data_IF_623559418728
#
_entry.id   IF_623559418728
#
_cell.length_a   1.000
_cell.length_b   1.000
_cell.length_c   1.000
_cell.angle_alpha   90.00
_cell.angle_beta   90.00
_cell.angle_gamma   90.00
#
_symmetry.space_group_name_H-M   'P 1'
#
loop_
_entity.id
_entity.type
_entity.pdbx_description
1 polymer ?
#
# COMPACT_ATOMS: atom_id res chain seq x y z
N UNK A 1 22.25 7.37 0.53
CA UNK A 1 22.56 6.68 1.10
C UNK A 1 22.20 5.03 1.62
N UNK A 2 20.93 4.91 1.98
CA UNK A 2 20.05 3.88 2.75
C UNK A 2 19.36 3.28 1.08
N UNK A 3 18.57 4.07 0.41
CA UNK A 3 18.34 3.32 -0.88
C UNK A 3 19.24 2.27 -1.38
N UNK A 4 20.53 2.79 -1.75
CA UNK A 4 22.01 2.22 -1.95
C UNK A 4 22.11 0.67 -1.54
N UNK A 5 22.02 1.33 -0.01
CA UNK A 5 22.09 0.16 0.47
C UNK A 5 21.40 -0.98 0.45
N UNK A 6 20.13 -0.68 0.62
CA UNK A 6 18.70 -1.56 -0.12
C UNK A 6 18.98 -2.33 -1.10
N UNK A 7 18.84 -1.63 -2.17
CA UNK A 7 19.61 -2.61 -3.44
C UNK A 7 20.13 -3.61 -3.60
N UNK A 8 22.02 -2.92 -2.98
CA UNK A 8 22.84 -3.87 -2.64
C UNK A 8 22.40 -5.36 -1.79
N UNK A 9 21.80 -4.68 -1.00
CA UNK A 9 20.84 -6.10 -0.14
C UNK A 9 20.45 -7.37 -0.93
N UNK A 10 19.50 -6.65 -1.57
CA UNK A 10 18.51 -7.24 -2.35
C UNK A 10 18.98 -7.88 -3.37
N UNK A 11 20.10 -7.34 -4.32
CA UNK A 11 20.88 -8.42 -5.26
C UNK A 11 21.73 -9.30 -4.75
N UNK A 12 22.20 -9.09 -3.24
CA UNK A 12 23.23 -10.37 -2.23
C UNK A 12 21.50 -11.39 -2.37
N UNK A 13 20.32 -11.17 -2.18
CA UNK A 13 19.24 -12.29 -1.88
C UNK A 13 18.90 -12.79 -3.25
N UNK A 14 19.00 -12.11 -4.23
CA UNK A 14 18.27 -12.57 -5.58
C UNK A 14 19.36 -13.80 -6.34
N UNK A 15 20.89 -13.32 -6.14
CA UNK A 15 21.79 -14.45 -6.19
C UNK A 15 21.14 -16.24 -5.22
N UNK A 16 20.61 -15.85 -4.69
CA UNK A 16 20.39 -17.16 -3.49
C UNK A 16 19.09 -18.15 -4.11
N UNK A 17 18.27 -17.87 -4.98
CA UNK A 17 17.78 -18.76 -5.65
C UNK A 17 16.19 -18.66 -4.99
N UNK A 18 15.89 -17.35 -3.76
CA UNK A 18 15.12 -16.69 -2.61
C UNK A 18 13.94 -16.11 -3.74
N UNK A 19 13.01 -16.71 -3.30
CA UNK A 19 11.91 -15.60 -3.53
C UNK A 19 11.77 -14.86 -2.78
N UNK A 20 11.58 -13.17 -3.74
CA UNK A 20 11.35 -12.08 -2.81
C UNK A 20 9.90 -11.28 -2.75
N UNK A 21 9.18 -11.52 -2.03
CA UNK A 21 8.11 -10.53 -1.60
C UNK A 21 7.85 -9.23 -1.40
N UNK A 22 8.13 -8.43 -1.94
CA UNK A 22 7.94 -6.74 -1.79
C UNK A 22 6.17 -6.35 -1.51
N UNK A 23 5.54 -5.92 -0.06
CA UNK A 23 4.86 -5.03 -0.10
C UNK A 23 4.50 -3.41 -0.19
N UNK A 24 4.06 -2.82 -0.97
CA UNK A 24 4.45 -1.87 -1.64
C UNK A 24 3.74 -0.76 -0.72
N UNK A 25 3.43 0.35 -0.20
CA UNK A 25 2.84 0.83 0.83
C UNK A 25 1.97 0.84 0.48
N UNK A 26 1.20 1.20 1.90
CA UNK A 26 -0.18 1.72 2.42
C UNK A 26 -0.25 3.37 1.50
N UNK A 27 -1.50 3.92 1.81
CA UNK A 27 -1.83 5.08 1.77
C UNK A 27 -1.84 5.99 3.14
N UNK A 28 -0.93 7.05 3.06
CA UNK A 28 -1.25 7.94 4.31
C UNK A 28 -1.95 9.15 3.94
N UNK A 29 -2.63 9.12 5.03
CA UNK A 29 -3.48 10.32 5.58
C UNK A 29 -3.30 11.40 5.27
N UNK A 30 -3.79 12.68 4.94
CA UNK A 30 -3.44 14.17 4.45
C UNK A 30 -2.90 14.38 6.42
N UNK A 31 -2.78 15.68 6.62
CA UNK A 31 -2.54 15.83 7.59
C UNK A 31 -4.03 16.70 8.68
N UNK A 32 -5.06 16.71 7.52
CA UNK A 32 -5.78 17.57 7.99
C UNK A 32 -7.15 16.33 8.23
N UNK A 33 -7.15 15.44 8.21
CA UNK A 33 -7.79 14.12 8.16
C UNK A 33 -7.71 13.18 9.52
N UNK A 34 -8.49 13.26 10.01
CA UNK A 34 -8.47 12.56 11.89
C UNK A 34 -9.39 11.33 11.48
N UNK A 35 -8.92 10.10 11.22
CA UNK A 35 -9.66 9.23 10.95
C UNK A 35 -10.78 8.90 12.53
N UNK A 36 -10.17 9.13 13.44
CA UNK A 36 -11.06 8.85 14.68
C UNK A 36 -12.05 10.03 14.93
N UNK A 37 -11.69 10.75 14.39
CA UNK A 37 -13.02 11.70 14.37
C UNK A 37 -13.95 11.51 13.38
N UNK A 38 -13.73 10.68 12.36
CA UNK A 38 -14.17 10.41 11.40
C UNK A 38 -15.56 9.55 11.90
N UNK A 39 -14.90 8.21 12.79
CA UNK A 39 -15.37 7.44 12.74
C UNK A 39 -16.75 7.70 14.35
N UNK A 40 -16.08 8.60 14.88
CA UNK A 40 -16.61 8.92 16.31
C UNK A 40 -17.92 9.78 16.47
N UNK A 41 -18.03 10.90 15.32
CA UNK A 41 -18.79 11.68 14.36
C UNK A 41 -19.73 10.97 13.85
N UNK A 42 -19.47 9.63 12.97
CA UNK A 42 -20.27 8.84 11.80
C UNK A 42 -20.30 9.65 10.99
N UNK A 43 -19.04 10.49 10.00
CA UNK A 43 -18.97 11.72 8.99
C UNK A 43 -18.44 10.96 8.21
N UNK A 44 -18.58 10.78 6.76
CA UNK A 44 -18.35 10.69 5.69
C UNK A 44 -16.77 10.70 5.64
N UNK A 45 -15.78 10.36 5.23
CA UNK A 45 -14.03 11.20 5.20
C UNK A 45 -13.51 9.99 3.79
N UNK A 46 -13.06 10.80 2.95
CA UNK A 46 -12.52 10.20 2.35
C UNK A 46 -11.42 11.59 1.84
N UNK A 47 -10.58 11.29 0.83
CA UNK A 47 -9.60 12.59 0.03
C UNK A 47 -9.21 11.62 -1.00
N UNK A 48 -9.23 12.85 -2.34
CA UNK A 48 -8.62 12.16 -3.38
C UNK A 48 -7.44 11.85 -3.96
N UNK A 49 -7.28 10.83 -4.60
CA UNK A 49 -6.33 9.43 -4.72
C UNK A 49 -4.86 10.81 -5.04
N UNK A 50 -5.57 12.15 -6.75
CA UNK A 50 -4.29 12.95 -7.05
C UNK A 50 -3.60 13.63 -6.25
N UNK A 51 -4.23 13.85 -4.51
CA UNK A 51 -3.70 14.30 -3.68
C UNK A 51 -2.66 14.07 -3.13
N UNK A 52 -2.80 12.84 -3.42
CA UNK A 52 -2.27 11.62 -2.16
C UNK A 52 -0.34 12.41 -2.37
N UNK A 53 0.19 12.66 -1.62
CA UNK A 53 1.77 12.70 -1.13
C UNK A 53 2.18 11.49 -1.82
N UNK A 54 2.18 10.53 -1.20
CA UNK A 54 2.83 8.67 -1.41
C UNK A 54 2.62 8.79 -2.70
N UNK A 55 1.29 9.19 -4.02
CA UNK A 55 1.42 9.05 -5.26
C UNK A 55 2.36 9.64 -6.07
N UNK A 56 2.52 10.94 -5.64
CA UNK A 56 3.39 11.63 -6.28
C UNK A 56 4.86 11.31 -6.46
N UNK A 57 5.53 10.67 -5.06
CA UNK A 57 6.59 10.28 -5.19
C UNK A 57 6.59 8.35 -5.22
N UNK A 58 5.61 8.11 -5.38
CA UNK A 58 5.42 6.76 -5.46
C UNK A 58 5.72 6.35 -7.48
N UNK A 59 5.54 7.66 -8.13
CA UNK A 59 5.44 7.12 -9.33
C UNK A 59 6.99 6.89 -9.90
N UNK A 60 8.19 7.56 -9.31
CA UNK A 60 9.47 7.34 -9.32
C UNK A 60 10.15 6.19 -8.55
N UNK A 61 9.35 5.59 -7.38
CA UNK A 61 9.46 4.38 -6.40
C UNK A 61 9.13 3.58 -7.68
N UNK A 62 8.14 3.47 -8.24
CA UNK A 62 7.41 2.32 -8.90
C UNK A 62 8.19 2.19 -10.43
N UNK A 63 8.69 3.10 -10.95
CA UNK A 63 9.54 3.38 -12.11
C UNK A 63 10.78 2.60 -11.27
N UNK A 64 11.59 2.83 -10.57
CA UNK A 64 12.80 1.61 -10.41
C UNK A 64 12.42 0.50 -10.24
N UNK A 65 11.21 0.27 -8.85
CA UNK A 65 10.94 -1.04 -8.67
C UNK A 65 10.72 -1.70 -9.57
N UNK A 66 9.92 -1.10 -10.81
CA UNK A 66 8.98 -2.15 -12.16
C UNK A 66 10.53 -2.22 -12.83
N UNK A 67 11.16 -1.50 -12.78
CA UNK A 67 12.55 -1.88 -13.62
C UNK A 67 13.44 -3.06 -12.78
N UNK A 68 13.33 -2.82 -11.17
CA UNK A 68 13.83 -4.35 -10.97
C UNK A 68 13.16 -5.19 -10.93
N UNK A 69 12.02 -5.47 -10.92
CA UNK A 69 11.32 -6.23 -11.01
C UNK A 69 10.94 -7.47 -12.25
N UNK A 70 11.01 -6.37 -13.21
CA UNK A 70 10.80 -7.01 -14.86
C UNK A 70 12.06 -7.59 -14.94
N UNK A 71 13.37 -7.19 -14.34
CA UNK A 71 15.10 -8.09 -15.19
C UNK A 71 14.69 -9.36 -13.97
N UNK A 72 14.28 -9.82 -12.84
CA UNK A 72 14.00 -10.61 -11.66
C UNK A 72 12.90 -11.34 -11.55
N UNK A 73 12.88 -12.57 -12.44
CA UNK A 73 11.82 -13.60 -12.04
C UNK A 73 11.38 -13.78 -10.74
N UNK A 74 12.36 -13.61 -9.32
CA UNK A 74 11.90 -14.14 -8.31
C UNK A 74 11.87 -13.19 -7.42
N UNK A 75 11.60 -11.87 -7.82
CA UNK A 75 11.21 -10.72 -7.10
C UNK A 75 9.86 -10.63 -7.55
N UNK A 76 9.06 -10.76 -6.77
CA UNK A 76 7.74 -10.40 -6.13
C UNK A 76 6.88 -8.84 -5.61
N UNK A 77 6.29 -7.97 -6.70
CA UNK A 77 5.47 -6.71 -6.20
C UNK A 77 3.94 -6.94 -5.50
N UNK A 78 3.83 -6.57 -4.55
CA UNK A 78 1.67 -6.69 -4.21
C UNK A 78 1.82 -5.09 -4.01
N UNK A 79 1.27 -4.74 -4.49
CA UNK A 79 0.84 -3.14 -4.20
C UNK A 79 -0.85 -2.83 -3.65
N UNK A 80 -0.85 -3.06 -1.67
CA UNK A 80 -1.86 -2.72 -1.47
C UNK A 80 -2.83 -1.56 -1.79
N UNK A 81 -1.86 -0.41 -2.10
CA UNK A 81 -2.71 0.50 -2.39
C UNK A 81 -4.10 1.17 -3.13
N UNK A 82 -4.17 0.27 -4.20
CA UNK A 82 -5.19 0.54 -5.39
C UNK A 82 -6.27 -0.20 -4.95
N UNK A 83 -5.81 -1.29 -3.78
CA UNK A 83 -7.26 -2.33 -2.99
C UNK A 83 -7.44 -1.06 -1.70
N UNK A 84 -7.28 -0.25 -1.31
CA UNK A 84 -7.65 0.93 -0.16
C UNK A 84 -8.30 2.26 -1.23
N UNK A 85 -7.54 2.36 -2.07
CA UNK A 85 -7.76 3.31 -2.88
C UNK A 85 -8.18 2.76 -4.34
N UNK A 86 -9.51 2.32 -4.01
CA UNK A 86 -10.12 1.39 -5.42
C UNK A 86 -10.48 2.63 -6.56
N UNK A 87 -10.81 3.80 -6.10
CA UNK A 87 -10.98 4.60 -7.21
C UNK A 87 -10.13 5.96 -7.21
N UNK A 88 -10.91 6.79 -7.74
CA UNK A 88 -10.33 8.21 -7.61
C UNK A 88 -10.67 8.66 -6.21
N UNK A 89 -10.78 8.04 -5.47
CA UNK A 89 -10.91 9.09 -3.67
C UNK A 89 -10.00 7.63 -2.78
N UNK A 90 -9.72 7.88 -2.07
CA UNK A 90 -9.22 7.07 -0.95
C UNK A 90 -10.22 7.06 0.06
N UNK A 91 -11.31 5.90 0.70
CA UNK A 91 -12.16 6.07 1.76
C UNK A 91 -11.39 5.88 2.83
N UNK A 92 -11.40 6.68 3.89
CA UNK A 92 -10.96 6.45 5.27
C UNK A 92 -12.23 6.35 6.16
N UNK A 93 -13.18 6.30 5.84
CA UNK A 93 -14.94 6.27 6.90
C UNK A 93 -15.60 6.34 5.84
N UNK A 94 -16.30 5.27 5.77
CA UNK A 94 -18.32 5.36 5.45
C UNK A 94 -19.05 4.43 6.29
N UNK A 95 -19.97 5.85 6.95
CA UNK A 95 -20.88 5.39 8.13
C UNK A 95 -22.10 4.55 7.70
N UNK A 96 -22.01 4.44 5.91
CA UNK A 96 -22.54 3.42 5.63
C UNK A 96 -22.46 1.46 5.42
N UNK A 97 -21.01 1.72 5.62
CA UNK A 97 -19.92 0.20 5.38
C UNK A 97 -19.77 0.43 6.64
N UNK A 98 -19.66 1.18 7.84
CA UNK A 98 -18.88 1.17 8.91
C UNK A 98 -17.81 0.43 9.26
N UNK A 99 -16.56 1.04 7.96
CA UNK A 99 -15.36 0.50 7.87
C UNK A 99 -14.62 2.07 8.00
N UNK A 100 -13.85 1.81 9.15
CA UNK A 100 -12.31 2.62 9.73
C UNK A 100 -11.00 2.03 8.54
N UNK A 101 -11.03 2.68 7.90
CA UNK A 101 -9.54 1.94 6.81
C UNK A 101 -8.23 2.42 7.40
N UNK A 102 -7.97 3.15 8.43
CA UNK A 102 -6.98 4.25 9.09
C UNK A 102 -7.12 3.92 10.28
N UNK A 103 -6.30 3.78 11.38
CA UNK A 103 -5.96 3.86 12.62
C UNK A 103 -5.41 5.46 13.07
N UNK A 104 -4.46 5.86 12.36
CA UNK A 104 -3.72 6.87 12.69
C UNK A 104 -3.38 7.30 10.71
N UNK A 105 -2.26 8.42 10.82
CA UNK A 105 -2.20 8.66 9.62
C UNK A 105 -1.15 7.76 8.01
N UNK A 106 -0.72 6.33 8.91
CA UNK A 106 0.17 5.80 8.13
C UNK A 106 -0.24 4.46 8.51
N UNK A 107 -1.01 3.50 9.71
CA UNK A 107 -1.72 2.44 9.57
C UNK A 107 -2.49 2.07 9.63
N UNK A 108 -3.10 0.64 9.36
CA UNK A 108 -4.40 0.57 8.91
C UNK A 108 -5.20 -0.12 10.69
N UNK A 109 -6.15 -0.18 10.57
CA UNK A 109 -6.86 -0.75 10.97
C UNK A 109 -6.96 -2.07 10.97
N UNK A 110 -7.66 -2.94 12.00
CA UNK A 110 -7.29 -4.56 11.57
C UNK A 110 -8.47 -4.63 10.61
N UNK A 111 -9.47 -3.96 10.71
CA UNK A 111 -10.81 -3.61 9.54
C UNK A 111 -10.15 -3.31 7.99
N UNK A 112 -9.52 -2.52 7.96
CA UNK A 112 -8.11 -1.75 6.88
C UNK A 112 -7.63 -2.76 6.40
N UNK A 113 -6.89 -3.55 7.24
CA UNK A 113 -6.23 -4.52 6.53
C UNK A 113 -6.76 -6.16 6.05
N UNK A 114 -7.81 -5.92 6.81
CA UNK A 114 -8.31 -7.35 6.32
C UNK A 114 -8.85 -6.64 4.93
N UNK A 115 -9.80 -6.03 4.33
CA UNK A 115 -9.64 -5.70 2.89
C UNK A 115 -8.71 -6.31 2.27
N UNK A 116 -7.59 -6.33 2.33
CA UNK A 116 -6.25 -6.78 1.72
C UNK A 116 -6.41 -8.09 1.82
N UNK A 117 -7.00 -9.07 2.48
CA UNK A 117 -6.48 -10.05 2.67
C UNK A 117 -7.40 -11.15 1.49
N UNK A 118 -8.16 -10.72 1.08
CA UNK A 118 -8.61 -11.96 -0.30
C UNK A 118 -7.85 -11.22 -1.22
N UNK A 119 -7.74 -10.13 -1.71
CA UNK A 119 -6.49 -9.93 -2.57
C UNK A 119 -5.17 -10.67 -3.06
N UNK A 120 -4.51 -10.20 -1.68
CA UNK A 120 -3.06 -10.84 -1.36
C UNK A 120 -3.54 -12.57 -1.36
N UNK A 121 -4.19 -13.01 -0.68
CA UNK A 121 -4.60 -14.58 -0.97
C UNK A 121 -4.86 -14.79 -2.91
N UNK A 122 -5.39 -14.37 -3.33
CA UNK A 122 -5.41 -14.40 -5.16
C UNK A 122 -4.16 -14.44 -5.65
N UNK A 123 -3.33 -12.91 -5.33
CA UNK A 123 -2.00 -12.95 -5.92
C UNK A 123 -1.08 -13.88 -5.26
N UNK A 124 -1.47 -14.11 -4.21
CA UNK A 124 0.07 -15.44 -3.34
C UNK A 124 -0.02 -16.56 -4.10
N UNK A 125 -1.62 -16.95 -4.01
CA UNK A 125 -1.97 -18.45 -4.88
C UNK A 125 -1.50 -18.59 -6.74
N UNK A 126 -1.43 -17.04 -6.94
CA UNK A 126 -1.37 -16.96 -8.83
C UNK A 126 0.02 -17.39 -9.20
N UNK A 127 1.11 -16.23 -7.81
CA UNK A 127 1.94 -16.43 -8.23
C UNK A 127 3.59 -17.57 -7.38
N UNK A 128 2.54 -18.10 -6.31
CA UNK A 128 3.79 -19.23 -5.26
C UNK A 128 3.04 -20.60 -5.41
#
# INVERSE_FOLDING_TARGET
PGELKKIKMIKKLLNSNIKILFIGPVPNLKKEINPLKCFIKNIECSYSKSEDYIKRNLESYYKNVNKIFSENKNMLFYDPYNIICSTENCEVYSPKQKILTHRDRSHLTMEGSLMLQKDFEKFYKKRF
#
